data_IF_091727762776
#
_entry.id   IF_091727762776
#
_cell.length_a   1.000
_cell.length_b   1.000
_cell.length_c   1.000
_cell.angle_alpha   90.00
_cell.angle_beta   90.00
_cell.angle_gamma   90.00
#
_symmetry.space_group_name_H-M   'P 1'
#
loop_
_entity.id
_entity.type
_entity.pdbx_description
1 polymer ?
#
# COMPACT_ATOMS: atom_id res chain seq x y z
N UNK A 1 36.12 -0.77 -41.62
CA UNK A 1 35.82 -0.10 -40.35
C UNK A 1 34.21 -0.01 -40.98
N UNK A 2 33.21 -0.87 -40.48
CA UNK A 2 31.67 -0.79 -40.37
C UNK A 2 30.93 -1.42 -39.89
N UNK A 3 31.53 -2.30 -38.73
CA UNK A 3 30.62 -2.98 -37.67
C UNK A 3 30.80 -2.37 -36.23
N UNK A 4 30.44 -1.27 -36.09
CA UNK A 4 30.66 -0.48 -34.70
C UNK A 4 29.62 0.35 -34.75
N UNK A 5 28.23 -0.06 -34.93
CA UNK A 5 26.57 0.50 -34.83
C UNK A 5 25.74 -0.47 -34.59
N UNK A 6 24.74 0.40 -33.30
CA UNK A 6 24.05 -0.71 -32.31
C UNK A 6 24.75 -1.53 -31.27
N UNK A 7 25.21 -0.99 -30.35
CA UNK A 7 25.68 -1.33 -29.48
C UNK A 7 25.16 -0.20 -28.43
N UNK A 8 24.37 0.67 -28.11
CA UNK A 8 23.75 1.72 -27.83
C UNK A 8 23.23 0.73 -26.17
N UNK A 9 24.22 0.52 -25.50
CA UNK A 9 23.07 0.71 -24.00
C UNK A 9 21.92 0.00 -23.85
N UNK A 10 22.07 -1.24 -23.89
CA UNK A 10 20.43 -1.39 -22.95
C UNK A 10 20.36 -1.40 -21.58
N UNK A 11 19.88 0.32 -21.49
CA UNK A 11 19.73 1.12 -20.20
C UNK A 11 18.14 0.32 -20.11
N UNK A 12 17.95 -0.50 -19.59
CA UNK A 12 16.47 -1.11 -19.19
C UNK A 12 16.05 0.00 -18.68
N UNK A 13 14.89 0.80 -19.53
CA UNK A 13 13.83 1.57 -19.82
C UNK A 13 12.99 1.33 -18.50
N UNK A 14 13.26 2.00 -16.97
CA UNK A 14 11.80 1.62 -16.30
C UNK A 14 10.86 1.57 -16.35
N UNK A 15 10.34 0.34 -16.29
CA UNK A 15 8.38 -0.08 -16.29
C UNK A 15 8.08 0.00 -15.15
N UNK A 16 6.88 0.22 -15.34
CA UNK A 16 5.28 0.55 -13.89
C UNK A 16 4.99 -0.50 -14.36
N UNK A 17 4.41 -1.17 -13.56
CA UNK A 17 2.87 -1.89 -13.66
C UNK A 17 1.31 -1.54 -13.67
N UNK A 18 0.55 -1.23 -14.07
CA UNK A 18 -0.72 -0.48 -13.66
C UNK A 18 -1.38 -1.66 -14.56
N UNK A 19 -2.44 -2.08 -13.46
CA UNK A 19 -3.35 -3.36 -13.42
C UNK A 19 -2.68 -4.46 -14.09
N UNK A 20 -2.13 -5.04 -13.65
CA UNK A 20 -1.38 -6.36 -13.81
C UNK A 20 -0.31 -6.15 -15.41
N UNK A 21 -0.63 -5.39 -16.14
CA UNK A 21 0.16 -4.73 -17.34
C UNK A 21 1.35 -4.20 -17.02
N UNK A 22 2.26 -4.37 -18.20
CA UNK A 22 3.85 -3.47 -17.69
C UNK A 22 4.06 -2.50 -18.95
N UNK A 23 4.42 -1.36 -18.37
CA UNK A 23 4.68 0.21 -18.99
C UNK A 23 5.69 0.50 -18.92
N UNK A 24 6.07 0.47 -19.93
CA UNK A 24 7.50 1.75 -20.06
C UNK A 24 7.21 2.86 -19.69
N UNK A 25 7.56 3.40 -18.75
CA UNK A 25 7.63 4.90 -18.01
C UNK A 25 7.52 5.57 -19.15
N UNK A 26 9.10 5.50 -19.98
CA UNK A 26 8.72 7.09 -21.08
C UNK A 26 8.10 7.05 -22.10
N UNK A 27 7.09 5.48 -22.47
CA UNK A 27 5.97 5.83 -23.24
C UNK A 27 4.46 6.03 -22.81
N UNK A 28 4.69 6.72 -21.27
CA UNK A 28 3.46 7.36 -20.83
C UNK A 28 3.16 8.62 -20.91
N UNK A 29 2.39 9.38 -21.25
CA UNK A 29 1.69 10.30 -20.94
C UNK A 29 2.19 11.19 -19.58
N UNK A 30 2.34 12.37 -19.95
CA UNK A 30 2.77 13.05 -18.41
C UNK A 30 2.15 13.02 -17.71
N UNK A 31 0.34 13.16 -17.82
CA UNK A 31 -0.74 12.86 -16.91
C UNK A 31 -0.86 11.42 -16.40
N UNK A 32 -0.89 10.55 -17.10
CA UNK A 32 -0.65 9.00 -16.67
C UNK A 32 0.37 8.75 -15.54
N UNK A 33 1.74 9.94 -15.75
CA UNK A 33 2.84 9.62 -14.98
C UNK A 33 2.61 10.32 -13.66
N UNK A 34 2.07 10.81 -14.12
CA UNK A 34 1.44 12.15 -12.60
C UNK A 34 -0.04 11.15 -11.97
N UNK A 35 -0.83 10.45 -12.81
CA UNK A 35 -1.46 9.68 -11.65
C UNK A 35 -1.34 8.49 -10.87
N UNK A 36 -0.09 7.86 -11.58
CA UNK A 36 1.14 6.58 -11.13
C UNK A 36 1.62 7.31 -9.46
N UNK A 37 2.13 8.31 -9.37
CA UNK A 37 2.75 8.84 -8.36
C UNK A 37 1.77 9.32 -7.60
N UNK A 38 0.48 9.66 -8.02
CA UNK A 38 -0.38 10.21 -6.80
C UNK A 38 -1.30 8.79 -6.24
N UNK A 39 -1.41 7.60 -7.26
CA UNK A 39 -1.61 6.45 -6.48
C UNK A 39 -0.98 5.84 -5.77
N UNK A 40 0.58 5.24 -5.90
CA UNK A 40 1.41 5.46 -4.93
C UNK A 40 1.18 6.53 -3.68
N UNK A 41 1.09 7.26 -3.61
CA UNK A 41 1.33 7.89 -2.42
C UNK A 41 -0.55 7.84 -1.75
N UNK A 42 -1.61 7.61 -2.12
CA UNK A 42 -2.45 7.25 -1.58
C UNK A 42 -2.63 5.73 -1.17
N UNK A 43 -1.89 5.30 -1.85
CA UNK A 43 -1.98 4.04 -1.32
C UNK A 43 -1.13 3.70 -0.15
N UNK A 44 0.11 4.03 -0.31
CA UNK A 44 1.10 4.27 1.05
C UNK A 44 0.10 5.12 2.38
N UNK A 45 -0.57 6.07 1.97
CA UNK A 45 -1.59 6.52 3.18
C UNK A 45 -2.97 5.49 3.75
N UNK A 46 -2.76 4.76 2.59
CA UNK A 46 -3.83 3.69 3.05
C UNK A 46 -3.56 2.58 4.26
N UNK A 47 -1.99 2.17 3.49
CA UNK A 47 -1.24 1.52 4.33
C UNK A 47 -1.22 1.91 5.66
N UNK A 48 -0.99 3.16 5.70
CA UNK A 48 -0.86 3.39 7.22
C UNK A 48 -2.07 3.63 8.01
N UNK A 49 -2.74 3.89 7.69
CA UNK A 49 -4.52 3.78 8.40
C UNK A 49 -5.00 2.69 8.62
N UNK A 50 -4.82 1.57 7.49
CA UNK A 50 -5.03 0.04 7.92
C UNK A 50 -4.05 -0.12 9.12
N UNK A 51 -3.05 0.28 9.03
CA UNK A 51 -1.87 -0.03 10.91
C UNK A 51 -2.80 0.42 11.92
N UNK A 52 -3.18 1.75 12.17
CA UNK A 52 -4.29 2.56 12.79
C UNK A 52 -5.52 1.59 13.13
N UNK A 53 -6.16 1.21 12.32
CA UNK A 53 -7.06 0.27 12.42
C UNK A 53 -7.04 -0.58 13.17
N UNK A 54 -5.92 -1.42 12.46
CA UNK A 54 -5.61 -2.78 13.22
C UNK A 54 -5.27 -2.79 14.92
N UNK A 55 -4.81 -1.27 15.17
CA UNK A 55 -4.51 -0.95 16.83
C UNK A 55 -5.56 -0.69 17.61
N UNK A 56 -6.57 -0.09 16.69
CA UNK A 56 -7.39 0.33 17.06
C UNK A 56 -8.86 -0.74 17.80
N UNK A 57 -8.40 -1.69 16.83
CA UNK A 57 -9.27 -3.05 17.24
C UNK A 57 -8.96 -3.67 18.35
N UNK A 58 -7.33 -3.90 18.37
CA UNK A 58 -7.02 -4.23 19.44
C UNK A 58 -7.41 -3.80 20.50
N UNK A 59 -6.99 -2.33 20.89
CA UNK A 59 -7.27 -1.80 22.10
C UNK A 59 -9.16 -1.97 22.61
N UNK A 60 -10.06 -2.12 21.39
CA UNK A 60 -11.06 -2.25 21.36
C UNK A 60 -11.58 -3.80 21.76
N UNK A 61 -10.84 -4.69 21.28
CA UNK A 61 -11.23 -6.39 21.70
C UNK A 61 -10.82 -6.42 23.26
N UNK A 62 -9.52 -5.60 24.14
CA UNK A 62 -9.49 -5.59 25.26
C UNK A 62 -10.65 -4.85 26.18
N UNK A 63 -10.97 -3.66 25.64
CA UNK A 63 -11.91 -2.68 26.35
C UNK A 63 -13.32 -4.03 26.95
N UNK A 64 -13.61 -4.72 25.41
CA UNK A 64 -14.57 -5.36 25.70
C UNK A 64 -14.10 -6.87 26.30
N UNK A 65 -13.33 -7.50 26.38
CA UNK A 65 -12.71 -8.69 27.47
C UNK A 65 -13.08 -8.34 28.81
N UNK A 66 -12.69 -7.00 29.43
CA UNK A 66 -12.75 -6.25 30.47
C UNK A 66 -13.83 -5.73 30.91
N UNK A 67 -14.80 -5.54 30.06
CA UNK A 67 -16.14 -5.20 30.30
C UNK A 67 -16.86 -6.48 30.58
N UNK A 68 -16.67 -7.51 30.31
CA UNK A 68 -17.06 -8.61 30.50
C UNK A 68 -17.14 -9.48 31.84
N UNK A 69 -15.59 -9.50 32.22
CA UNK A 69 -15.44 -9.90 33.38
C UNK A 69 -15.61 -8.84 34.19
N UNK A 70 -16.01 -7.99 34.39
CA UNK A 70 -16.78 -6.29 35.27
C UNK A 70 -17.92 -7.58 35.57
N UNK A 71 -18.81 -7.65 34.19
CA UNK A 71 -20.20 -7.33 34.54
C UNK A 71 -20.24 -9.50 34.55
N UNK A 72 -19.96 -10.11 34.28
CA UNK A 72 -19.63 -11.81 35.14
C UNK A 72 -19.19 -11.45 37.04
N UNK A 73 -18.32 -10.67 37.34
CA UNK A 73 -18.55 -10.80 38.57
C UNK A 73 -19.20 -9.74 39.77
N UNK A 74 -19.92 -8.83 38.63
CA UNK A 74 -21.46 -8.08 39.15
C UNK A 74 -22.81 -9.53 39.18
N UNK A 75 -22.68 -10.21 37.96
CA UNK A 75 -23.73 -11.24 38.23
C UNK A 75 -23.75 -12.71 39.49
N UNK A 76 -22.17 -13.04 39.53
CA UNK A 76 -22.22 -13.57 40.46
C UNK A 76 -21.72 -12.98 42.05
N UNK A 77 -21.60 -11.83 42.08
CA UNK A 77 -21.50 -11.14 43.89
C UNK A 77 -22.59 -10.75 44.21
N UNK A 78 -23.86 -10.89 43.49
CA UNK A 78 -24.97 -10.38 44.25
C UNK A 78 -26.54 -11.41 44.38
#
# INVERSE_FOLDING_TARGET
>A
MAKVEKQVAAKQAPVVAIDGQKYEWAKLSKEARAAVININTVDAELKRLRVQVGIAQTARKLFVAQLRGSLAKAKNGG
#
